data_IF_317503655065
#
_entry.id   IF_317503655065
#
_cell.length_a   1.000
_cell.length_b   1.000
_cell.length_c   1.000
_cell.angle_alpha   90.00
_cell.angle_beta   90.00
_cell.angle_gamma   90.00
#
_symmetry.space_group_name_H-M   'P 1'
#
loop_
_entity.id
_entity.type
_entity.pdbx_description
1 polymer ?
#
# COMPACT_ATOMS: atom_id res chain seq x y z
N UNK A 1 7.62 -3.33 -76.36
CA UNK A 1 8.26 -2.29 -75.72
C UNK A 1 8.12 -3.12 -74.59
N UNK A 2 9.39 -4.38 -74.09
CA UNK A 2 10.34 -4.02 -72.95
C UNK A 2 10.31 -3.80 -71.94
N UNK A 3 10.00 -4.47 -70.76
CA UNK A 3 11.37 -4.41 -69.45
C UNK A 3 9.97 -5.54 -68.96
N UNK A 4 10.67 -6.50 -67.96
CA UNK A 4 11.80 -7.51 -67.91
C UNK A 4 12.03 -7.59 -66.61
N UNK A 5 11.96 -8.63 -66.03
CA UNK A 5 12.74 -9.17 -64.76
C UNK A 5 12.83 -8.39 -62.95
N UNK A 6 12.17 -9.11 -62.01
CA UNK A 6 13.43 -10.66 -61.32
C UNK A 6 12.43 -10.74 -60.24
N UNK A 7 12.06 -12.06 -59.95
CA UNK A 7 12.61 -13.14 -59.16
C UNK A 7 12.83 -12.19 -57.41
N UNK A 8 12.15 -12.55 -56.69
CA UNK A 8 12.84 -13.63 -55.63
C UNK A 8 11.68 -14.13 -54.49
N UNK A 9 11.76 -14.83 -54.88
CA UNK A 9 10.70 -15.99 -53.55
C UNK A 9 11.70 -15.90 -52.27
N UNK A 10 11.36 -15.58 -51.17
CA UNK A 10 11.47 -16.19 -49.87
C UNK A 10 11.00 -16.63 -49.27
N UNK A 11 10.48 -18.28 -49.10
CA UNK A 11 9.50 -18.87 -47.88
C UNK A 11 10.20 -18.28 -46.58
N UNK A 12 10.35 -17.86 -45.48
CA UNK A 12 10.64 -17.99 -43.87
C UNK A 12 9.68 -18.40 -43.06
N UNK A 13 10.14 -19.76 -43.49
CA UNK A 13 9.91 -21.01 -42.20
C UNK A 13 10.96 -20.77 -41.13
N UNK A 14 10.62 -20.37 -39.99
CA UNK A 14 10.99 -20.25 -38.78
C UNK A 14 10.26 -21.58 -38.01
N UNK A 15 11.06 -22.79 -37.85
CA UNK A 15 10.99 -23.51 -36.79
C UNK A 15 10.52 -23.05 -35.83
N UNK A 16 9.65 -24.21 -35.19
CA UNK A 16 9.67 -23.87 -33.49
C UNK A 16 10.40 -24.48 -32.79
N UNK A 17 10.73 -23.95 -31.83
CA UNK A 17 12.15 -24.49 -30.93
C UNK A 17 11.11 -24.53 -29.50
N UNK A 18 10.56 -25.39 -28.97
CA UNK A 18 9.99 -26.03 -27.42
C UNK A 18 11.57 -26.19 -27.05
N UNK A 19 11.84 -25.11 -26.33
CA UNK A 19 12.61 -25.12 -24.95
C UNK A 19 11.90 -25.05 -23.99
N UNK A 20 11.80 -26.38 -23.51
CA UNK A 20 11.76 -26.95 -22.04
C UNK A 20 12.74 -26.90 -21.12
N UNK A 21 12.79 -25.32 -20.81
CA UNK A 21 13.52 -25.68 -19.64
C UNK A 21 12.77 -26.25 -18.37
N UNK A 22 13.31 -27.52 -18.11
CA UNK A 22 12.33 -27.40 -16.57
C UNK A 22 13.08 -26.51 -15.68
N UNK A 23 12.14 -25.73 -14.91
CA UNK A 23 12.49 -24.98 -14.02
C UNK A 23 12.43 -26.23 -12.64
N UNK A 24 13.34 -26.57 -12.42
CA UNK A 24 13.36 -27.25 -11.61
C UNK A 24 13.06 -26.03 -9.74
N UNK A 25 12.07 -26.11 -9.34
CA UNK A 25 11.82 -25.32 -8.18
C UNK A 25 12.93 -25.63 -6.88
N UNK A 26 13.41 -24.51 -7.00
CA UNK A 26 14.69 -23.94 -6.22
C UNK A 26 13.95 -23.42 -5.15
N UNK A 27 13.76 -24.31 -3.99
CA UNK A 27 13.41 -23.89 -2.66
C UNK A 27 14.30 -22.45 -2.43
N UNK A 28 13.69 -22.02 -1.75
CA UNK A 28 13.54 -20.25 -1.23
C UNK A 28 15.06 -20.48 -0.52
N UNK A 29 16.52 -19.84 -1.49
CA UNK A 29 18.06 -19.92 -0.99
C UNK A 29 17.54 -19.10 0.20
N UNK A 30 17.92 -19.33 1.21
CA UNK A 30 18.45 -19.04 2.35
C UNK A 30 19.38 -17.38 2.03
N UNK A 31 18.95 -16.49 2.04
CA UNK A 31 19.68 -15.65 2.07
C UNK A 31 20.03 -14.97 3.52
N UNK A 32 21.21 -14.81 4.13
CA UNK A 32 21.54 -14.74 5.43
C UNK A 32 21.02 -13.24 5.67
N UNK A 33 20.50 -12.83 7.10
CA UNK A 33 19.86 -11.23 7.18
C UNK A 33 21.09 -10.94 8.16
N UNK A 34 21.24 -9.91 7.78
CA UNK A 34 22.58 -8.66 7.88
C UNK A 34 22.27 -8.01 9.24
N UNK A 35 21.13 -8.48 10.10
CA UNK A 35 20.86 -7.70 10.79
C UNK A 35 21.22 -8.40 12.15
N UNK A 36 22.54 -7.58 12.70
CA UNK A 36 23.39 -7.37 13.88
C UNK A 36 22.56 -7.43 15.11
N UNK A 37 21.49 -8.41 16.01
CA UNK A 37 21.44 -8.12 16.90
C UNK A 37 22.36 -8.96 17.90
N UNK A 38 22.71 -8.38 18.73
CA UNK A 38 23.42 -9.07 20.05
C UNK A 38 22.72 -10.19 20.65
N UNK A 39 22.78 -11.54 20.79
CA UNK A 39 22.39 -12.53 21.40
C UNK A 39 22.73 -12.21 22.98
N UNK A 40 21.58 -11.77 23.56
CA UNK A 40 21.25 -11.59 24.74
C UNK A 40 21.89 -13.05 25.76
N UNK A 41 22.65 -12.90 25.95
CA UNK A 41 23.12 -14.35 27.02
C UNK A 41 21.78 -15.69 27.54
N UNK A 42 22.15 -16.55 26.53
CA UNK A 42 21.77 -17.81 27.07
C UNK A 42 20.38 -18.16 26.84
N UNK A 43 19.48 -17.66 25.97
CA UNK A 43 18.41 -17.84 25.51
C UNK A 43 18.19 -18.49 24.23
N UNK A 44 17.86 -19.82 24.26
CA UNK A 44 17.29 -20.55 23.06
C UNK A 44 16.68 -19.83 22.07
N UNK A 45 17.22 -19.47 20.94
CA UNK A 45 16.58 -18.96 20.08
C UNK A 45 15.43 -17.70 20.37
N UNK A 46 14.53 -17.47 19.28
CA UNK A 46 13.83 -16.03 19.53
C UNK A 46 12.56 -16.59 19.68
N UNK A 47 11.59 -15.87 20.97
CA UNK A 47 10.25 -15.95 21.21
C UNK A 47 9.39 -14.68 20.78
N UNK A 48 8.72 -15.06 20.00
CA UNK A 48 7.31 -13.83 19.31
C UNK A 48 5.87 -14.28 19.72
N UNK A 49 5.09 -13.18 19.57
CA UNK A 49 3.34 -13.40 19.00
C UNK A 49 3.49 -12.70 18.18
N UNK A 50 2.99 -13.59 17.37
CA UNK A 50 2.21 -12.91 15.82
C UNK A 50 0.59 -12.65 15.97
N UNK A 51 0.23 -11.31 15.67
CA UNK A 51 -1.42 -10.87 15.08
C UNK A 51 -1.44 -10.00 14.31
N UNK A 52 -2.78 -10.72 13.89
CA UNK A 52 -3.45 -10.37 12.79
C UNK A 52 -4.15 -8.79 12.94
N UNK A 53 -3.61 -8.00 12.12
CA UNK A 53 -3.67 -6.33 12.03
C UNK A 53 -5.14 -6.03 11.37
N UNK A 54 -6.14 -6.06 12.06
CA UNK A 54 -7.41 -5.26 10.97
C UNK A 54 -7.48 -4.01 11.59
N UNK A 55 -6.87 -3.02 12.05
CA UNK A 55 -6.55 -1.54 12.51
C UNK A 55 -6.28 -0.88 11.65
N UNK A 56 -6.84 0.31 10.78
CA UNK A 56 -5.95 0.94 10.06
C UNK A 56 -5.03 2.02 10.56
N UNK A 57 -3.62 2.04 9.69
CA UNK A 57 -2.78 3.03 9.85
C UNK A 57 -2.53 4.16 8.94
N UNK A 58 -2.47 4.87 9.53
CA UNK A 58 -2.28 6.24 8.97
C UNK A 58 -1.33 6.87 8.38
N UNK A 59 -1.24 7.23 6.98
CA UNK A 59 0.25 7.63 6.89
C UNK A 59 -0.70 9.10 6.33
N UNK A 60 0.27 9.89 6.79
CA UNK A 60 -0.31 12.17 7.18
C UNK A 60 0.65 12.15 5.59
N UNK A 61 -0.12 13.47 4.36
CA UNK A 61 0.94 14.11 3.97
C UNK A 61 1.30 14.95 4.80
N UNK A 62 2.86 15.46 4.39
CA UNK A 62 3.52 16.16 4.81
C UNK A 62 2.51 17.58 4.61
N UNK A 63 2.79 18.70 5.68
CA UNK A 63 1.56 19.84 6.27
C UNK A 63 0.42 19.55 6.68
N UNK A 64 -0.15 18.27 5.92
CA UNK A 64 -1.58 18.44 6.09
C UNK A 64 -2.40 18.28 7.63
N UNK A 65 -3.28 18.79 8.14
CA UNK A 65 -3.47 18.72 9.38
C UNK A 65 -5.22 17.83 9.85
N UNK A 66 -4.32 16.04 9.78
CA UNK A 66 -5.14 14.86 9.72
C UNK A 66 -5.28 14.60 11.02
N UNK A 67 -5.65 14.36 12.29
CA UNK A 67 -5.59 14.41 13.69
C UNK A 67 -6.28 13.21 13.81
N UNK A 68 -6.45 12.81 15.51
CA UNK A 68 -6.90 11.65 15.60
C UNK A 68 -8.73 12.00 15.82
N UNK A 69 -9.50 13.77 15.46
CA UNK A 69 -10.48 13.55 15.65
C UNK A 69 -11.08 13.31 13.36
N UNK A 70 -10.24 13.53 13.15
CA UNK A 70 -10.24 13.48 11.82
C UNK A 70 -10.34 11.71 11.71
N UNK A 71 -9.02 10.86 12.08
CA UNK A 71 -9.46 9.53 12.59
C UNK A 71 -10.70 8.61 12.34
N UNK A 72 -11.23 9.33 13.56
CA UNK A 72 -12.44 9.04 14.31
C UNK A 72 -13.32 9.26 13.45
N UNK A 73 -13.32 10.16 12.83
CA UNK A 73 -15.10 10.71 12.05
C UNK A 73 -14.62 9.86 10.64
N UNK A 74 -13.35 9.67 10.27
CA UNK A 74 -13.07 8.90 9.21
C UNK A 74 -14.03 6.84 9.37
N UNK A 75 -13.01 7.03 10.27
CA UNK A 75 -13.79 5.10 11.26
C UNK A 75 -15.56 5.18 10.83
N UNK A 76 -15.94 6.49 11.74
CA UNK A 76 -17.55 6.81 11.68
C UNK A 76 -17.89 6.78 9.95
N UNK A 77 -17.49 7.10 9.55
CA UNK A 77 -17.92 7.38 8.05
C UNK A 77 -17.69 6.08 7.32
N UNK A 78 -16.51 5.46 7.49
CA UNK A 78 -16.57 4.20 6.77
C UNK A 78 -17.63 3.04 7.11
N UNK A 79 -17.67 2.70 8.34
CA UNK A 79 -18.86 2.38 9.06
C UNK A 79 -20.17 2.76 8.77
N UNK A 80 -20.48 3.81 8.21
CA UNK A 80 -22.15 4.17 8.00
C UNK A 80 -21.52 4.11 6.44
N UNK A 81 -21.05 4.04 5.19
CA UNK A 81 -20.90 3.98 4.13
C UNK A 81 -20.99 4.89 3.37
N UNK A 82 -20.32 6.42 4.35
CA UNK A 82 -20.14 7.81 4.04
C UNK A 82 -18.79 7.87 3.53
N UNK A 83 -19.09 8.04 2.01
CA UNK A 83 -17.83 8.50 1.18
C UNK A 83 -17.38 9.88 1.77
N UNK A 84 -17.83 10.90 2.76
CA UNK A 84 -17.34 11.91 2.65
C UNK A 84 -17.82 12.48 4.55
N UNK A 85 -16.99 12.99 4.59
CA UNK A 85 -16.88 13.31 6.52
C UNK A 85 -16.29 15.11 6.42
N UNK A 86 -16.47 15.21 7.94
CA UNK A 86 -15.96 16.15 8.34
C UNK A 86 -15.48 15.88 9.90
N UNK A 87 -14.26 16.84 9.99
CA UNK A 87 -13.39 16.90 11.51
C UNK A 87 -12.78 18.22 11.41
N UNK A 88 -13.05 19.04 12.73
CA UNK A 88 -12.79 20.29 12.89
C UNK A 88 -12.74 21.43 11.90
N UNK A 89 -14.01 21.14 11.78
CA UNK A 89 -14.75 21.88 10.48
C UNK A 89 -14.08 21.98 8.99
N UNK A 90 -13.31 20.81 8.56
CA UNK A 90 -12.55 20.62 7.75
C UNK A 90 -13.24 19.36 6.62
N UNK A 91 -13.62 19.81 5.83
CA UNK A 91 -14.71 18.46 5.27
C UNK A 91 -13.28 17.79 4.21
N UNK A 92 -13.72 16.40 4.35
CA UNK A 92 -12.77 15.33 3.90
C UNK A 92 -13.35 14.21 2.65
N UNK A 93 -13.32 13.66 1.89
CA UNK A 93 -13.75 12.43 0.73
C UNK A 93 -12.65 11.44 1.07
N UNK A 94 -12.73 10.04 0.94
CA UNK A 94 -12.26 9.25 0.79
C UNK A 94 -12.81 8.30 -0.48
N UNK A 95 -11.47 7.29 -1.26
CA UNK A 95 -11.81 6.40 -2.49
C UNK A 95 -10.91 5.42 -1.97
N UNK A 96 -11.70 4.26 -2.07
CA UNK A 96 -10.83 2.79 -2.24
C UNK A 96 -9.43 3.23 -2.75
N UNK A 97 -8.56 2.77 -2.62
CA UNK A 97 -7.37 2.77 -3.16
C UNK A 97 -7.07 1.03 -3.58
N UNK A 98 -7.28 0.13 -2.41
CA UNK A 98 -7.22 -1.36 -2.84
C UNK A 98 -7.99 -1.86 -1.69
N UNK A 99 -7.68 -3.66 -1.84
CA UNK A 99 -8.25 -3.58 -0.91
C UNK A 99 -7.62 -3.45 0.73
N UNK A 100 -8.98 -3.01 1.61
CA UNK A 100 -8.68 -2.84 3.11
C UNK A 100 -7.62 -1.56 2.99
N UNK A 101 -7.53 -0.50 1.95
CA UNK A 101 -6.74 0.39 1.41
C UNK A 101 -7.72 1.35 1.25
N UNK A 102 -7.35 3.13 1.62
CA UNK A 102 -8.21 4.23 1.67
C UNK A 102 -7.40 5.45 1.14
N UNK A 103 -7.57 6.30 -0.14
CA UNK A 103 -6.91 7.40 -0.08
C UNK A 103 -7.47 8.54 0.52
N UNK A 104 -7.33 9.20 0.99
CA UNK A 104 -8.19 10.58 2.08
C UNK A 104 -7.60 11.72 1.80
N UNK A 105 -8.82 12.30 0.98
CA UNK A 105 -8.62 13.99 0.52
C UNK A 105 -9.57 15.34 1.30
N UNK A 106 -8.77 15.87 1.30
CA UNK A 106 -9.28 17.29 2.03
C UNK A 106 -10.30 18.27 0.93
N UNK A 107 -11.34 18.68 1.21
CA UNK A 107 -12.07 19.43 0.63
C UNK A 107 -12.06 20.95 0.42
N UNK A 108 -11.22 21.27 -0.29
CA UNK A 108 -11.40 22.58 -0.53
C UNK A 108 -12.81 23.54 -0.83
N UNK A 109 -13.63 24.24 -0.50
CA UNK A 109 -14.94 24.67 -1.65
C UNK A 109 -14.00 25.67 -2.42
N UNK A 110 -15.16 25.65 -3.43
CA UNK A 110 -14.80 26.85 -3.90
C UNK A 110 -16.08 27.96 -4.79
N UNK A 111 -16.88 26.77 -5.19
CA UNK A 111 -18.58 27.42 -4.66
C UNK A 111 -19.89 26.62 -4.51
N UNK A 112 -20.81 26.63 -4.67
CA UNK A 112 -22.20 26.14 -3.63
C UNK A 112 -23.05 26.86 -4.74
N UNK A 113 -23.87 25.58 -4.63
CA UNK A 113 -25.30 25.73 -5.74
C UNK A 113 -26.18 25.80 -4.45
N UNK A 114 -27.34 27.04 -4.60
CA UNK A 114 -28.30 27.02 -3.65
C UNK A 114 -29.64 27.15 -4.59
N UNK A 115 -30.37 26.18 -4.57
CA UNK A 115 -31.89 26.20 -5.54
C UNK A 115 -31.37 26.61 -7.29
N UNK A 116 -30.15 25.84 -7.58
CA UNK A 116 -29.98 25.57 -8.88
C UNK A 116 -29.14 27.00 -8.92
N UNK A 117 -28.68 27.89 -8.52
CA UNK A 117 -27.74 29.32 -8.87
C UNK A 117 -26.54 28.38 -8.18
N UNK A 118 -25.41 28.45 -9.11
CA UNK A 118 -24.34 28.61 -8.62
C UNK A 118 -23.10 29.48 -8.31
N UNK A 119 -22.51 29.77 -7.11
CA UNK A 119 -21.82 30.95 -6.51
C UNK A 119 -20.75 30.79 -5.81
N UNK A 120 -19.02 31.69 -6.26
CA UNK A 120 -18.23 30.67 -5.99
C UNK A 120 -18.16 31.24 -4.31
N UNK A 121 -17.73 30.50 -3.65
CA UNK A 121 -17.16 30.76 -2.63
C UNK A 121 -15.95 32.33 -2.31
N UNK A 122 -16.41 32.85 -1.05
CA UNK A 122 -15.40 33.82 -0.61
C UNK A 122 -15.14 34.77 -2.06
N UNK A 123 -16.03 35.09 -2.17
CA UNK A 123 -15.73 36.39 -3.70
C UNK A 123 -14.96 35.52 -4.61
N UNK A 124 -14.93 34.05 -4.86
CA UNK A 124 -14.44 34.00 -5.98
C UNK A 124 -14.32 34.06 -7.78
N UNK A 125 -13.93 33.88 -8.29
CA UNK A 125 -14.23 33.81 -10.19
C UNK A 125 -14.07 32.23 -10.43
N UNK A 126 -15.65 32.24 -10.98
CA UNK A 126 -15.65 31.02 -11.76
C UNK A 126 -15.87 31.41 -13.47
N UNK A 127 -14.86 30.71 -14.23
CA UNK A 127 -15.06 30.60 -15.28
C UNK A 127 -16.67 30.30 -16.05
N UNK A 128 -17.05 30.55 -17.75
CA UNK A 128 -18.06 29.80 -17.71
C UNK A 128 -17.97 28.49 -18.09
N UNK A 129 -16.76 27.96 -18.58
CA UNK A 129 -16.36 26.52 -18.71
C UNK A 129 -16.54 25.56 -17.32
N UNK A 130 -15.82 26.54 -16.28
CA UNK A 130 -16.61 25.29 -14.95
C UNK A 130 -17.82 25.69 -14.73
N UNK A 131 -18.66 26.51 -14.72
CA UNK A 131 -19.62 26.79 -14.51
C UNK A 131 -20.59 25.91 -15.22
N UNK A 132 -20.36 25.90 -16.53
CA UNK A 132 -21.12 24.72 -17.67
C UNK A 132 -20.97 23.33 -16.91
N UNK A 133 -19.35 22.78 -16.47
CA UNK A 133 -19.32 21.70 -15.85
C UNK A 133 -19.70 21.43 -14.65
N UNK A 134 -20.35 22.03 -13.63
CA UNK A 134 -20.90 22.07 -12.40
C UNK A 134 -22.14 21.87 -12.51
N UNK A 135 -23.00 22.86 -13.47
CA UNK A 135 -24.28 22.59 -14.29
C UNK A 135 -24.60 21.14 -14.83
N UNK A 136 -23.45 20.65 -15.22
CA UNK A 136 -23.68 19.23 -15.94
C UNK A 136 -23.40 18.25 -15.16
N UNK A 137 -22.37 17.86 -14.24
CA UNK A 137 -22.15 17.31 -13.02
C UNK A 137 -23.62 17.67 -11.86
N UNK A 138 -23.98 18.65 -11.58
CA UNK A 138 -25.54 18.39 -10.91
C UNK A 138 -26.79 17.82 -11.43
N UNK A 139 -26.67 18.44 -12.88
CA UNK A 139 -28.39 17.37 -13.76
C UNK A 139 -28.02 15.88 -14.06
N UNK A 140 -26.71 15.75 -13.80
CA UNK A 140 -26.40 14.09 -13.85
C UNK A 140 -26.22 13.57 -12.45
N UNK A 141 -26.56 14.33 -11.48
CA UNK A 141 -25.99 13.49 -10.11
C UNK A 141 -24.79 13.55 -9.90
N UNK A 142 -23.26 13.54 -10.70
CA UNK A 142 -22.92 12.83 -10.59
C UNK A 142 -21.51 13.69 -9.15
N UNK A 143 -21.34 12.90 -8.18
CA UNK A 143 -20.45 13.03 -6.84
C UNK A 143 -19.22 14.25 -7.23
N UNK A 144 -18.65 13.43 -8.57
CA UNK A 144 -17.03 13.87 -8.89
C UNK A 144 -17.26 13.93 -10.24
N UNK A 145 -16.24 14.89 -10.58
CA UNK A 145 -16.23 15.24 -11.88
C UNK A 145 -14.89 15.99 -12.16
N UNK A 146 -14.15 15.84 -13.43
CA UNK A 146 -13.29 16.56 -13.62
C UNK A 146 -13.22 17.96 -14.73
N UNK A 147 -12.70 19.12 -14.80
CA UNK A 147 -12.12 19.92 -15.40
C UNK A 147 -11.01 20.82 -15.34
N UNK A 148 -10.22 20.58 -16.67
CA UNK A 148 -8.90 21.08 -16.94
C UNK A 148 -8.04 20.44 -15.72
N UNK A 149 -7.86 19.10 -15.40
CA UNK A 149 -7.25 18.14 -14.80
C UNK A 149 -7.80 18.52 -13.30
N UNK A 150 -7.97 19.29 -13.27
CA UNK A 150 -8.98 19.40 -11.56
C UNK A 150 -9.67 18.85 -11.28
N UNK A 151 -9.86 17.92 -10.05
CA UNK A 151 -10.89 17.08 -9.50
C UNK A 151 -11.84 17.78 -8.75
N UNK A 152 -13.08 17.65 -9.16
CA UNK A 152 -14.04 18.27 -8.14
C UNK A 152 -14.85 17.53 -7.61
N UNK A 153 -15.36 17.89 -6.19
CA UNK A 153 -15.91 16.39 -5.60
C UNK A 153 -17.73 17.40 -5.17
N UNK A 154 -18.47 17.36 -5.21
CA UNK A 154 -19.57 17.74 -5.12
C UNK A 154 -20.12 16.87 -3.39
N UNK A 155 -20.64 17.65 -2.80
CA UNK A 155 -20.94 17.40 -1.00
C UNK A 155 -22.58 17.52 -0.91
N UNK A 156 -23.10 17.04 -0.24
CA UNK A 156 -24.56 17.41 0.37
C UNK A 156 -24.39 18.62 1.69
N UNK A 157 -24.84 19.59 1.46
CA UNK A 157 -24.28 20.34 2.48
C UNK A 157 -25.51 21.22 2.88
N UNK A 158 -26.71 20.43 3.60
CA UNK A 158 -28.33 20.74 4.29
C UNK A 158 -28.52 21.00 2.93
N UNK A 159 -29.20 22.21 2.54
CA UNK A 159 -29.95 22.50 1.31
C UNK A 159 -28.97 23.24 -0.17
N UNK A 160 -27.83 22.70 0.04
CA UNK A 160 -27.40 23.20 -1.07
C UNK A 160 -26.13 22.37 -1.46
N UNK A 161 -25.36 22.43 -2.65
CA UNK A 161 -23.96 21.36 -2.82
C UNK A 161 -23.23 22.40 -3.03
N UNK A 162 -21.83 21.57 -1.66
CA UNK A 162 -20.89 22.28 -1.93
C UNK A 162 -19.93 21.71 -3.18
N UNK A 163 -19.15 23.10 -3.63
CA UNK A 163 -18.68 21.99 -4.62
C UNK A 163 -17.13 22.63 -4.45
N UNK A 164 -15.89 21.34 -3.96
CA UNK A 164 -15.00 21.35 -3.82
C UNK A 164 -13.84 21.09 -4.60
N UNK A 165 -12.20 21.64 -4.76
CA UNK A 165 -11.21 21.44 -5.16
C UNK A 165 -10.88 19.99 -4.05
N UNK A 166 -9.73 18.71 -4.78
CA UNK A 166 -9.62 18.01 -3.97
C UNK A 166 -7.81 17.89 -3.88
N UNK A 167 -7.63 17.92 -2.24
CA UNK A 167 -5.63 17.90 -2.20
C UNK A 167 -5.81 16.39 -1.34
N UNK A 168 -4.81 15.71 -1.50
CA UNK A 168 -4.52 14.48 -0.53
C UNK A 168 -4.37 14.48 1.02
N UNK A 169 -4.76 13.75 1.88
CA UNK A 169 -4.21 14.35 3.29
C UNK A 169 -3.83 12.71 3.74
N UNK A 170 -4.09 11.52 3.57
CA UNK A 170 -3.78 10.79 4.20
C UNK A 170 -4.21 9.17 3.33
N UNK A 171 -3.61 8.38 3.78
CA UNK A 171 -3.63 6.67 3.26
C UNK A 171 -3.38 6.13 5.01
N UNK A 172 -5.09 5.36 4.86
CA UNK A 172 -5.25 4.66 5.61
C UNK A 172 -5.42 2.98 5.14
N UNK A 173 -4.43 2.19 5.93
CA UNK A 173 -4.21 0.65 5.41
C UNK A 173 -3.95 -0.33 6.51
N UNK A 174 -4.74 -1.02 6.81
CA UNK A 174 -4.30 -2.26 7.65
C UNK A 174 -2.89 -3.19 7.55
N UNK A 175 -2.06 -2.66 6.47
CA UNK A 175 -0.85 -3.14 6.38
C UNK A 175 0.14 -2.31 6.99
N UNK A 176 1.40 -2.78 7.08
CA UNK A 176 2.49 -1.46 7.50
C UNK A 176 3.90 -2.06 6.76
N UNK A 177 4.80 -1.20 6.33
CA UNK A 177 5.82 -1.39 6.09
C UNK A 177 7.05 -1.29 7.44
N UNK A 178 7.71 -2.34 7.17
CA UNK A 178 9.05 -2.53 8.09
C UNK A 178 10.55 -1.99 7.15
N UNK A 179 11.52 -1.45 7.08
CA UNK A 179 12.61 -1.58 6.41
C UNK A 179 13.74 -2.47 7.22
N UNK A 180 14.72 -3.07 6.14
CA UNK A 180 15.32 -3.76 6.79
C UNK A 180 16.66 -3.44 6.98
N UNK A 181 16.68 -2.37 6.58
CA UNK A 181 17.74 -1.14 7.46
C UNK A 181 17.02 0.18 8.21
N UNK A 182 16.95 0.73 9.74
CA UNK A 182 16.02 1.11 10.33
C UNK A 182 16.56 2.83 9.59
N UNK A 183 17.63 2.99 8.78
CA UNK A 183 17.65 4.52 8.30
C UNK A 183 16.91 4.71 7.22
N UNK A 184 16.35 3.87 6.50
CA UNK A 184 15.17 3.95 5.74
C UNK A 184 13.80 3.95 6.01
N UNK A 185 13.58 4.51 7.39
CA UNK A 185 12.05 4.60 7.99
C UNK A 185 11.33 5.59 7.65
N UNK A 186 12.34 6.74 7.07
CA UNK A 186 11.53 8.08 6.93
C UNK A 186 11.04 7.78 5.66
N UNK A 187 11.75 7.39 4.75
CA UNK A 187 11.40 7.01 3.50
C UNK A 187 10.06 6.23 3.38
N UNK A 188 10.57 4.92 3.67
CA UNK A 188 8.80 4.01 3.54
C UNK A 188 7.36 4.65 4.52
N UNK A 189 7.33 5.32 5.03
CA UNK A 189 6.86 6.21 5.92
C UNK A 189 6.16 7.41 5.34
N UNK A 190 7.04 7.69 4.06
CA UNK A 190 6.83 8.98 3.43
C UNK A 190 5.29 9.02 2.48
N UNK A 191 4.28 9.62 2.11
CA UNK A 191 2.84 9.53 2.47
C UNK A 191 3.22 9.28 0.19
N UNK A 192 4.40 9.64 -0.70
CA UNK A 192 4.22 9.12 -1.87
C UNK A 192 5.20 7.91 -1.88
N UNK A 193 5.90 7.99 -1.04
CA UNK A 193 6.21 6.39 -1.17
C UNK A 193 5.21 5.56 -1.01
N UNK A 194 4.09 5.18 0.02
CA UNK A 194 3.03 4.59 0.42
C UNK A 194 2.23 4.46 -0.53
N UNK A 195 1.51 5.95 -1.20
CA UNK A 195 0.87 6.00 -2.45
C UNK A 195 1.07 5.28 -3.58
N UNK A 196 2.44 5.51 -3.80
CA UNK A 196 2.91 4.55 -5.31
C UNK A 196 3.12 3.12 -5.59
N UNK A 197 3.42 3.07 -4.08
CA UNK A 197 3.39 1.00 -3.18
C UNK A 197 2.13 0.94 -3.85
N UNK A 198 0.62 1.54 -2.91
CA UNK A 198 -0.55 1.10 -3.25
C UNK A 198 -1.28 0.88 -4.58
N UNK A 199 -0.47 2.17 -5.18
CA UNK A 199 -1.07 2.19 -6.56
C UNK A 199 -0.41 0.66 -7.60
N UNK A 200 0.83 0.53 -7.56
CA UNK A 200 0.84 -0.69 -8.01
C UNK A 200 0.34 -2.11 -7.35
N UNK A 201 0.22 -2.19 -5.87
CA UNK A 201 -0.53 -2.78 -5.99
C UNK A 201 -1.47 -3.37 -6.65
N UNK A 202 -2.76 -2.33 -6.35
CA UNK A 202 -3.73 -2.18 -6.93
C UNK A 202 -3.77 -2.52 -8.50
N UNK A 203 -2.47 -2.26 -9.13
CA UNK A 203 -2.61 -2.47 -10.86
C UNK A 203 -1.94 -3.88 -10.80
N UNK A 204 -1.34 -4.41 -9.85
CA UNK A 204 -0.81 -5.69 -10.14
C UNK A 204 0.81 -5.60 -10.69
N UNK A 205 1.23 -4.46 -10.73
CA UNK A 205 2.46 -3.74 -11.10
C UNK A 205 3.57 -4.51 -10.43
N UNK A 206 4.62 -4.86 -10.62
CA UNK A 206 5.41 -5.49 -9.89
C UNK A 206 6.87 -4.45 -9.33
N UNK A 207 7.00 -3.56 -9.80
CA UNK A 207 7.47 -2.31 -9.28
C UNK A 207 6.34 -1.21 -9.42
N UNK A 208 7.47 0.11 -8.53
CA UNK A 208 6.93 1.23 -8.82
C UNK A 208 8.13 1.93 -8.50
N UNK A 209 8.37 3.74 -8.46
CA UNK A 209 9.20 4.27 -8.82
C UNK A 209 8.66 5.58 -7.55
N UNK A 210 9.77 5.98 -6.39
CA UNK A 210 9.64 7.24 -5.92
C UNK A 210 10.79 8.07 -5.85
N UNK A 211 10.37 9.08 -5.73
CA UNK A 211 11.84 9.99 -5.95
C UNK A 211 12.46 9.53 -7.50
N UNK A 212 14.15 9.15 -7.78
CA UNK A 212 14.44 8.83 -9.25
C UNK A 212 14.97 7.38 -8.57
N UNK A 213 14.19 6.35 -7.67
CA UNK A 213 14.50 5.15 -7.33
C UNK A 213 12.91 4.21 -8.25
N UNK A 214 13.60 2.98 -8.38
CA UNK A 214 12.75 1.85 -8.76
C UNK A 214 12.96 0.86 -7.62
N UNK A 215 11.70 0.64 -7.31
CA UNK A 215 11.27 -0.51 -6.29
C UNK A 215 10.53 -1.69 -6.60
N UNK A 216 11.30 -2.59 -6.70
CA UNK A 216 10.31 -4.11 -7.02
C UNK A 216 9.51 -4.23 -5.73
N UNK A 217 8.53 -5.17 -6.03
CA UNK A 217 7.28 -5.38 -5.33
C UNK A 217 7.04 -7.10 -5.72
N UNK A 218 7.48 -8.25 -4.75
CA UNK A 218 6.93 -9.59 -4.86
C UNK A 218 6.33 -10.12 -3.85
N UNK A 219 5.01 -10.28 -4.16
CA UNK A 219 3.93 -10.92 -3.18
C UNK A 219 5.10 -12.46 -2.76
N UNK A 220 4.35 -12.43 -1.29
CA UNK A 220 5.14 -13.24 -0.49
C UNK A 220 3.98 -14.06 0.75
N UNK A 221 4.44 -15.13 1.42
CA UNK A 221 2.90 -15.03 2.39
C UNK A 221 2.73 -14.43 3.49
N UNK A 222 1.87 -13.79 3.33
CA UNK A 222 1.85 -12.82 4.95
C UNK A 222 1.97 -11.45 3.87
N UNK A 223 1.85 -11.18 2.67
CA UNK A 223 2.19 -9.42 2.28
C UNK A 223 2.94 -9.68 0.97
N UNK A 224 4.20 -8.51 1.01
CA UNK A 224 4.73 -8.13 0.16
C UNK A 224 6.29 -8.21 0.70
N UNK A 225 7.30 -8.03 -0.46
CA UNK A 225 8.71 -8.06 -0.11
C UNK A 225 9.09 -6.89 -1.16
N UNK A 226 9.65 -5.68 -0.50
CA UNK A 226 9.81 -4.83 -1.51
C UNK A 226 11.77 -4.56 -1.71
N UNK A 227 12.12 -4.57 -3.17
CA UNK A 227 13.28 -4.29 -3.20
C UNK A 227 13.96 -3.40 -3.54
N UNK A 228 14.91 -2.75 -3.28
CA UNK A 228 15.85 -1.41 -4.23
C UNK A 228 15.79 -1.66 -5.15
N UNK A 229 16.88 -0.51 -6.16
CA UNK A 229 16.58 -0.90 -7.23
C UNK A 229 18.48 -2.03 -8.08
N UNK A 230 18.49 -2.51 -7.04
CA UNK A 230 19.72 -3.36 -7.06
C UNK A 230 19.35 -4.70 -6.69
N UNK A 231 17.78 -5.61 -6.21
CA UNK A 231 17.55 -6.34 -6.28
C UNK A 231 17.88 -6.74 -4.49
N UNK A 232 18.76 -5.88 -3.33
CA UNK A 232 18.39 -6.24 -2.81
C UNK A 232 17.10 -5.74 -1.61
N UNK A 233 16.89 -6.71 -0.67
CA UNK A 233 15.97 -6.80 0.44
C UNK A 233 15.84 -5.20 0.78
N UNK A 234 14.75 -4.38 1.10
CA UNK A 234 14.58 -3.43 1.41
C UNK A 234 13.78 -3.38 2.56
N UNK A 235 12.06 -3.56 1.97
CA UNK A 235 11.48 -3.46 3.36
C UNK A 235 10.27 -4.43 3.19
N UNK A 236 9.32 -4.21 4.00
CA UNK A 236 8.18 -5.95 4.00
C UNK A 236 7.14 -5.16 4.24
N UNK A 237 6.10 -5.68 3.56
CA UNK A 237 4.47 -5.15 3.32
C UNK A 237 3.70 -6.28 4.27
N UNK A 238 3.42 -5.59 5.79
CA UNK A 238 2.27 -6.93 6.05
C UNK A 238 1.11 -6.65 6.78
N UNK A 239 0.14 -7.16 7.08
CA UNK A 239 -0.91 -6.98 8.12
C UNK A 239 -0.69 -8.30 9.23
N UNK A 240 0.61 -8.92 9.06
CA UNK A 240 0.69 -9.49 10.66
C UNK A 240 2.01 -9.37 10.99
N UNK A 241 1.13 -8.97 12.28
CA UNK A 241 2.74 -8.25 13.23
C UNK A 241 2.98 -9.61 13.96
N UNK A 242 4.91 -9.27 13.98
CA UNK A 242 5.50 -10.17 14.90
C UNK A 242 6.19 -9.40 15.51
N UNK A 243 5.51 -9.81 16.77
CA UNK A 243 6.14 -8.75 18.32
C UNK A 243 7.13 -9.78 19.31
N UNK A 244 8.32 -9.56 19.72
CA UNK A 244 9.04 -10.32 20.69
C UNK A 244 8.40 -10.34 21.91
N UNK A 245 8.38 -11.63 22.49
CA UNK A 245 7.92 -11.69 24.41
C UNK A 245 8.67 -11.11 25.07
N UNK A 246 10.01 -11.05 24.92
CA UNK A 246 10.63 -9.63 25.95
C UNK A 246 11.59 -8.56 25.15
N UNK A 247 10.71 -7.55 26.48
CA UNK A 247 11.66 -6.33 25.85
C UNK A 247 13.27 -6.05 25.07
N UNK A 248 13.90 -7.10 25.41
CA UNK A 248 15.12 -7.33 25.15
C UNK A 248 15.68 -7.65 23.84
N UNK A 249 14.64 -8.09 22.72
CA UNK A 249 15.19 -8.55 21.13
C UNK A 249 14.76 -8.11 20.42
N UNK A 250 15.28 -7.38 19.44
CA UNK A 250 14.58 -6.68 18.01
C UNK A 250 14.39 -8.41 17.37
N UNK A 251 13.81 -8.84 16.58
CA UNK A 251 13.02 -9.97 15.84
C UNK A 251 14.00 -9.36 14.24
N UNK A 252 14.63 -10.30 13.80
CA UNK A 252 15.01 -10.04 12.46
C UNK A 252 14.20 -10.26 10.94
N UNK A 253 14.00 -9.53 10.47
CA UNK A 253 12.81 -9.67 9.34
C UNK A 253 12.49 -10.73 8.37
N UNK A 254 14.26 -11.31 8.17
CA UNK A 254 13.44 -12.89 7.68
C UNK A 254 13.23 -14.21 8.40
N UNK A 255 13.19 -13.46 10.39
CA UNK A 255 12.73 -14.18 10.74
C UNK A 255 11.18 -13.95 10.65
N UNK A 256 11.06 -12.89 11.08
CA UNK A 256 9.33 -12.48 10.62
C UNK A 256 8.85 -12.73 9.57
N UNK A 257 9.64 -13.01 8.66
CA UNK A 257 8.64 -13.32 7.16
C UNK A 257 8.48 -14.95 6.96
N UNK A 258 9.35 -15.87 7.69
CA UNK A 258 9.32 -17.14 8.47
C UNK A 258 7.70 -17.66 9.16
N UNK A 259 8.01 -16.69 10.09
CA UNK A 259 6.61 -16.85 11.35
C UNK A 259 5.07 -16.17 10.02
N UNK A 260 4.99 -15.17 9.11
CA UNK A 260 4.04 -15.15 8.67
C UNK A 260 3.70 -16.10 7.92
N UNK A 261 4.83 -16.62 7.06
CA UNK A 261 4.81 -17.86 5.85
C UNK A 261 4.28 -19.30 6.67
N UNK A 262 4.47 -19.27 8.18
CA UNK A 262 4.01 -19.98 8.53
C UNK A 262 2.58 -20.29 8.78
N UNK A 263 2.11 -18.95 9.75
CA UNK A 263 0.55 -18.40 9.74
C UNK A 263 -0.42 -18.33 8.31
N UNK A 264 -0.06 -18.13 7.34
CA UNK A 264 -0.38 -18.25 6.13
C UNK A 264 -0.85 -19.38 5.35
N UNK A 265 0.62 -20.35 5.70
CA UNK A 265 -0.04 -21.69 4.93
C UNK A 265 0.04 -22.51 6.19
N UNK A 266 -0.50 -22.42 7.12
CA UNK A 266 -0.96 -23.42 7.92
C UNK A 266 -0.02 -24.33 8.67
N UNK A 267 1.29 -23.76 8.50
CA UNK A 267 2.60 -24.65 9.13
C UNK A 267 2.69 -24.58 10.80
N UNK A 268 2.98 -25.90 11.49
CA UNK A 268 2.82 -26.53 12.86
C UNK A 268 4.33 -25.68 13.29
N UNK A 269 5.40 -24.93 11.94
CA UNK A 269 6.68 -24.57 12.32
C UNK A 269 7.44 -24.10 11.49
N UNK A 270 8.58 -23.72 11.53
CA UNK A 270 9.95 -23.71 10.45
C UNK A 270 11.07 -23.49 11.19
N UNK A 271 12.28 -23.91 10.50
CA UNK A 271 13.70 -23.63 10.88
C UNK A 271 14.28 -22.47 10.42
N UNK A 272 15.09 -21.89 11.23
CA UNK A 272 15.27 -19.94 11.20
C UNK A 272 16.86 -20.31 11.47
N UNK A 273 17.86 -20.17 10.63
CA UNK A 273 19.05 -19.92 10.33
C UNK A 273 19.84 -18.72 10.69
N UNK A 274 20.45 -18.49 11.96
CA UNK A 274 20.80 -17.04 12.69
C UNK A 274 21.93 -16.45 11.41
N UNK A 275 22.57 -15.05 11.79
CA UNK A 275 23.71 -14.89 11.13
C UNK A 275 25.28 -15.60 10.90
N UNK A 276 25.07 -16.67 12.47
CA UNK A 276 25.99 -16.80 12.46
C UNK A 276 25.42 -18.97 11.30
N UNK A 277 25.13 -18.72 11.21
CA UNK A 277 24.07 -19.87 10.38
C UNK A 277 24.32 -21.63 11.25
N UNK A 278 23.89 -20.75 12.53
CA UNK A 278 22.90 -21.57 13.43
C UNK A 278 21.97 -22.02 13.17
N UNK A 279 21.20 -23.39 12.93
CA UNK A 279 19.94 -23.59 12.83
C UNK A 279 19.08 -23.74 14.34
N UNK A 280 17.83 -22.99 13.99
CA UNK A 280 16.91 -23.35 15.35
C UNK A 280 15.61 -24.23 15.06
N UNK A 281 14.73 -24.65 15.33
CA UNK A 281 13.93 -25.43 15.11
C UNK A 281 12.59 -24.62 15.68
N UNK A 282 11.58 -24.07 14.96
CA UNK A 282 10.47 -23.31 15.62
C UNK A 282 9.35 -23.85 15.87
N UNK A 283 8.55 -23.98 16.51
CA UNK A 283 6.86 -24.06 16.77
C UNK A 283 6.30 -23.15 16.55
N UNK A 284 5.07 -23.30 15.89
CA UNK A 284 3.89 -21.71 15.72
C UNK A 284 2.95 -22.66 16.15
N UNK A 285 2.32 -22.36 17.26
CA UNK A 285 1.08 -22.51 18.01
C UNK A 285 -0.10 -21.66 17.87
N UNK A 286 -1.15 -21.91 17.42
CA UNK A 286 -2.38 -21.03 17.06
C UNK A 286 -3.00 -20.80 18.51
N UNK A 287 -3.07 -19.65 18.99
CA UNK A 287 -4.43 -19.25 20.21
C UNK A 287 -5.32 -18.87 19.19
N UNK A 288 -6.27 -18.36 20.54
CA UNK A 288 -7.91 -17.70 20.35
C UNK A 288 -7.58 -16.52 18.75
N UNK A 289 -6.75 -15.80 19.13
CA UNK A 289 -6.49 -13.73 18.45
C UNK A 289 -5.08 -13.72 18.31
N UNK A 290 -4.49 -14.88 18.04
CA UNK A 290 -2.61 -14.35 18.09
C UNK A 290 -1.99 -16.26 17.56
N UNK A 291 -0.69 -16.04 17.37
CA UNK A 291 0.18 -17.20 17.43
C UNK A 291 1.15 -16.80 18.47
N UNK A 292 1.77 -17.94 19.03
CA UNK A 292 2.69 -18.07 19.56
C UNK A 292 4.10 -18.52 18.81
N UNK A 293 4.97 -18.03 18.90
CA UNK A 293 6.15 -18.97 18.53
C UNK A 293 7.63 -19.20 19.23
N UNK A 294 7.60 -19.98 19.35
CA UNK A 294 8.69 -20.62 20.07
C UNK A 294 9.83 -21.76 19.58
N UNK A 295 11.07 -21.82 20.10
CA UNK A 295 12.51 -22.37 19.44
C UNK A 295 11.53 -23.79 20.55
N UNK A 296 11.75 -24.57 19.71
CA UNK A 296 11.52 -26.36 20.36
C UNK A 296 12.80 -26.81 20.64
N UNK A 297 12.85 -27.74 21.91
CA UNK A 297 13.32 -27.71 22.84
C UNK A 297 14.24 -29.57 22.33
#
# INVERSE_FOLDING_TARGET
MKNSLKKTLSTLLFLALLSACAVKTSEPSNVPDLQETQAVNGQAGYQANAILNTDLIFTIKSNEIFDGNAVMAFSEALQEGKLQFTANDISYHYEPLGQDSYRIYRLTPVAESLLGRVEPVNGGILSNELLAAIETALAKETRIFEHLGTTYVLSENRKAVQISTIADAAIANEYYLEAYDPTYNEMIRAYDFMLNLEIALQQQERTFSYESDSFGVLAVSGGYSISDSQSNLFAELSNIYVIPRSNNTAIPLGFKNLVRDAIVNQKEGFTYSDSLGAETNYQVEKLENSWSVDPIK
#
